data_IF_763735911938
#
_entry.id   IF_763735911938
#
_cell.length_a   1.000
_cell.length_b   1.000
_cell.length_c   1.000
_cell.angle_alpha   90.00
_cell.angle_beta   90.00
_cell.angle_gamma   90.00
#
_symmetry.space_group_name_H-M   'P 1'
#
loop_
_entity.id
_entity.type
_entity.pdbx_description
1 polymer ?
#
# COMPACT_ATOMS: atom_id res chain seq x y z
N UNK A 1 -24.66 -0.19 -11.41
CA UNK A 1 -25.07 0.01 -10.53
C UNK A 1 -24.25 -0.77 -9.39
N UNK A 2 -22.70 -0.16 -8.60
CA UNK A 2 -22.08 -0.99 -7.92
C UNK A 2 -22.30 -1.82 -6.55
N UNK A 3 -23.06 -3.27 -7.09
CA UNK A 3 -23.42 -3.81 -5.73
C UNK A 3 -22.16 -3.90 -4.99
N UNK A 4 -21.98 -4.20 -3.46
CA UNK A 4 -21.07 -3.92 -3.06
C UNK A 4 -21.32 -5.49 -2.13
N UNK A 5 -21.49 -6.25 -2.96
CA UNK A 5 -21.54 -7.99 -3.09
C UNK A 5 -19.98 -8.37 -2.61
N UNK A 6 -19.91 -9.79 -2.43
CA UNK A 6 -18.79 -10.50 -2.35
C UNK A 6 -18.15 -11.08 -4.00
N UNK A 7 -19.26 -10.66 -4.74
CA UNK A 7 -18.15 -11.63 -5.98
C UNK A 7 -18.31 -10.44 -6.45
N UNK A 8 -18.03 -9.46 -6.68
CA UNK A 8 -17.67 -8.02 -6.79
C UNK A 8 -16.56 -7.89 -6.81
N UNK A 9 -15.82 -8.53 -7.95
CA UNK A 9 -14.12 -8.26 -7.64
C UNK A 9 -13.46 -7.29 -8.02
N UNK A 10 -14.15 -6.18 -9.14
CA UNK A 10 -14.05 -4.58 -9.31
C UNK A 10 -14.06 -3.88 -7.70
N UNK A 11 -15.38 -4.17 -7.22
CA UNK A 11 -15.54 -3.40 -6.21
C UNK A 11 -14.55 -3.36 -5.34
N UNK A 12 -14.11 -5.03 -4.74
CA UNK A 12 -13.59 -5.31 -3.89
C UNK A 12 -11.63 -4.81 -4.08
N UNK A 13 -11.07 -4.93 -5.60
CA UNK A 13 -10.19 -3.81 -5.70
C UNK A 13 -10.07 -2.39 -5.93
N UNK A 14 -11.50 -1.82 -5.96
CA UNK A 14 -11.09 -0.20 -5.87
C UNK A 14 -11.10 0.43 -4.33
N UNK A 15 -11.75 -0.94 -3.85
CA UNK A 15 -12.22 -0.17 -1.88
C UNK A 15 -10.58 0.43 -1.35
N UNK A 16 -9.58 -0.72 -1.06
CA UNK A 16 -8.37 -0.28 -0.67
C UNK A 16 -7.87 1.20 -1.44
N UNK A 17 -7.93 1.64 -2.48
CA UNK A 17 -7.96 2.78 -3.11
C UNK A 17 -9.09 4.02 -2.36
N UNK A 18 -9.84 3.61 -2.43
CA UNK A 18 -10.83 4.80 -2.12
C UNK A 18 -10.35 4.81 -0.39
N UNK A 19 -10.31 3.94 0.62
CA UNK A 19 -9.98 4.35 1.77
C UNK A 19 -9.17 5.17 2.21
N UNK A 20 -7.55 4.66 1.19
CA UNK A 20 -6.35 5.57 0.87
C UNK A 20 -6.67 7.04 0.55
N UNK A 21 -8.54 7.02 -0.05
CA UNK A 21 -8.30 8.38 -0.30
C UNK A 21 -8.74 9.53 0.65
N UNK A 22 -9.53 8.41 1.48
CA UNK A 22 -9.89 9.53 2.92
C UNK A 22 -9.12 8.98 4.26
N UNK A 23 -8.25 8.62 3.72
CA UNK A 23 -6.84 9.03 5.04
C UNK A 23 -7.30 7.94 6.09
N UNK A 24 -7.87 6.41 5.48
CA UNK A 24 -8.32 5.39 6.33
C UNK A 24 -7.46 4.41 5.86
N UNK A 25 -6.29 4.50 6.06
CA UNK A 25 -4.68 3.43 6.04
C UNK A 25 -4.93 2.13 7.01
N UNK A 26 -5.64 2.28 8.17
CA UNK A 26 -5.70 1.04 9.08
C UNK A 26 -7.07 0.29 7.93
N UNK A 27 -7.86 1.01 7.78
CA UNK A 27 -8.71 0.25 7.26
C UNK A 27 -8.97 -0.43 5.89
N UNK A 28 -8.24 0.20 4.92
CA UNK A 28 -7.82 -0.43 3.86
C UNK A 28 -6.72 -1.60 4.07
N UNK A 29 -5.86 -1.21 5.16
CA UNK A 29 -4.68 -2.10 5.42
C UNK A 29 -5.24 -3.51 6.16
N UNK A 30 -6.18 -3.47 7.24
CA UNK A 30 -7.74 -4.27 7.53
C UNK A 30 -8.02 -5.22 6.07
N UNK A 31 -8.59 -4.31 5.56
CA UNK A 31 -9.13 -4.90 3.95
C UNK A 31 -8.30 -5.75 3.52
N UNK A 32 -7.03 -5.17 2.76
CA UNK A 32 -6.08 -5.94 2.46
C UNK A 32 -5.94 -7.52 3.17
N UNK A 33 -5.57 -7.35 4.45
CA UNK A 33 -4.64 -8.11 5.45
C UNK A 33 -5.91 -9.57 5.52
N UNK A 34 -7.43 -8.82 5.52
CA UNK A 34 -8.59 -10.02 5.68
C UNK A 34 -8.74 -10.84 4.57
N UNK A 35 -8.54 -9.81 3.49
CA UNK A 35 -8.82 -10.50 1.89
C UNK A 35 -7.73 -11.74 1.91
N UNK A 36 -6.58 -11.76 2.59
CA UNK A 36 -5.21 -12.20 2.58
C UNK A 36 -5.37 -13.88 3.50
N UNK A 37 -6.05 -13.55 4.56
CA UNK A 37 -5.78 -14.20 5.75
C UNK A 37 -7.03 -14.84 5.31
N UNK A 38 -8.42 -14.52 4.78
CA UNK A 38 -9.35 -15.39 4.66
C UNK A 38 -9.12 -16.77 3.75
N UNK A 39 -8.11 -15.76 2.26
CA UNK A 39 -7.92 -16.71 1.31
C UNK A 39 -7.00 -17.75 2.11
N UNK A 40 -6.17 -17.65 3.03
CA UNK A 40 -5.28 -18.69 3.68
C UNK A 40 -6.08 -19.66 4.43
N UNK A 41 -7.11 -19.01 5.51
CA UNK A 41 -6.91 -19.99 6.15
C UNK A 41 -8.21 -21.16 6.14
N UNK A 42 -9.00 -21.05 4.94
CA UNK A 42 -10.11 -21.35 4.37
C UNK A 42 -10.21 -22.52 3.40
N UNK A 43 -8.66 -22.12 2.39
CA UNK A 43 -8.59 -22.46 1.19
C UNK A 43 -9.92 -22.24 0.30
N UNK A 44 -9.39 -23.08 -1.40
CA UNK A 44 -10.52 -23.19 -2.05
C UNK A 44 -12.21 -23.51 -1.72
N UNK A 45 -12.12 -23.94 -0.51
CA UNK A 45 -13.43 -24.74 0.18
C UNK A 45 -14.65 -24.12 0.93
N UNK A 46 -13.80 -22.65 0.82
CA UNK A 46 -14.96 -21.88 2.10
C UNK A 46 -15.57 -21.25 1.28
N UNK A 47 -16.82 -21.06 2.15
CA UNK A 47 -18.30 -20.22 1.09
C UNK A 47 -17.59 -18.77 0.65
N UNK A 48 -16.52 -18.91 0.26
CA UNK A 48 -16.27 -17.49 -1.12
C UNK A 48 -16.71 -17.85 -2.26
N UNK A 49 -16.71 -19.47 -2.62
CA UNK A 49 -17.31 -19.39 -4.13
C UNK A 49 -18.88 -19.59 -3.98
N UNK A 50 -18.94 -18.30 -4.39
CA UNK A 50 -20.09 -18.14 -5.33
C UNK A 50 -21.60 -18.23 -5.05
N UNK A 51 -21.87 -18.63 -4.04
CA UNK A 51 -23.64 -18.41 -2.86
C UNK A 51 -24.33 -17.50 -2.33
N UNK A 52 -23.87 -17.03 -1.30
CA UNK A 52 -24.10 -16.80 -0.34
C UNK A 52 -24.23 -14.91 -0.26
N UNK A 53 -25.01 -14.26 -0.75
CA UNK A 53 -25.05 -12.75 -1.40
C UNK A 53 -26.17 -12.33 -0.19
N UNK A 54 -26.66 -12.81 0.97
CA UNK A 54 -26.86 -12.63 2.07
C UNK A 54 -25.99 -12.14 2.89
N UNK A 55 -24.99 -12.37 3.09
CA UNK A 55 -23.98 -11.96 3.81
C UNK A 55 -23.32 -10.77 3.97
N UNK A 56 -23.05 -9.94 4.65
CA UNK A 56 -21.92 -9.00 4.67
C UNK A 56 -20.99 -8.90 3.85
N UNK A 57 -20.25 -7.73 2.72
CA UNK A 57 -19.35 -8.20 1.99
C UNK A 57 -18.22 -8.28 2.82
N UNK A 58 -17.62 -7.36 4.27
CA UNK A 58 -16.80 -7.91 5.08
C UNK A 58 -17.06 -8.26 6.57
N UNK A 59 -16.47 -9.09 7.03
CA UNK A 59 -16.75 -9.12 7.72
C UNK A 59 -15.74 -9.15 9.19
N UNK A 60 -15.16 -7.67 9.62
CA UNK A 60 -13.73 -7.36 9.71
C UNK A 60 -13.35 -7.78 11.47
N UNK A 61 -14.97 -8.39 11.83
CA UNK A 61 -15.15 -8.68 13.40
C UNK A 61 -13.80 -9.38 14.13
N UNK A 62 -13.03 -8.64 14.57
CA UNK A 62 -11.17 -9.62 15.39
C UNK A 62 -10.52 -9.53 14.48
N UNK A 63 -10.54 -8.77 13.07
CA UNK A 63 -9.09 -9.69 12.34
C UNK A 63 -8.09 -8.06 13.11
N UNK A 64 -8.40 -6.95 13.49
CA UNK A 64 -7.62 -6.52 13.95
C UNK A 64 -6.25 -6.74 14.61
N UNK A 65 -4.80 -6.42 12.97
CA UNK A 65 -4.25 -7.04 13.18
C UNK A 65 -3.05 -5.56 13.80
N UNK A 66 -2.97 -5.75 15.14
CA UNK A 66 -1.35 -4.75 15.29
C UNK A 66 -0.80 -4.79 14.47
N UNK A 67 -0.13 -3.34 14.07
CA UNK A 67 0.57 -2.65 13.04
C UNK A 67 1.66 -3.39 13.17
N UNK A 68 2.39 -4.06 14.06
CA UNK A 68 3.42 -5.00 14.33
C UNK A 68 3.25 -6.56 14.04
N UNK A 69 2.44 -7.11 14.25
CA UNK A 69 1.54 -7.97 13.59
C UNK A 69 1.37 -8.22 11.85
N UNK A 70 1.15 -7.02 11.96
CA UNK A 70 0.81 -6.74 10.32
C UNK A 70 2.33 -6.26 9.69
N UNK A 71 3.17 -5.59 10.04
CA UNK A 71 4.82 -5.41 9.49
C UNK A 71 5.50 -7.43 10.11
N UNK A 72 5.20 -7.96 10.25
CA UNK A 72 5.58 -9.00 10.82
C UNK A 72 5.14 -10.14 9.57
N UNK A 73 3.66 -9.97 9.29
CA UNK A 73 2.61 -10.44 7.94
C UNK A 73 3.79 -10.29 6.59
N UNK A 74 3.79 -8.94 6.56
CA UNK A 74 3.98 -8.80 5.16
C UNK A 74 5.92 -8.79 4.84
N UNK A 75 6.44 -8.94 5.88
CA UNK A 75 7.96 -9.18 6.04
C UNK A 75 8.01 -10.74 5.84
N UNK A 76 7.12 -10.99 5.93
CA UNK A 76 6.88 -13.24 5.68
C UNK A 76 6.25 -13.29 4.27
N UNK A 77 5.80 -12.31 3.52
CA UNK A 77 5.05 -12.40 2.39
C UNK A 77 7.13 -12.67 1.02
N UNK A 78 6.79 -13.98 0.33
CA UNK A 78 7.52 -14.46 -0.68
C UNK A 78 7.46 -13.48 -1.67
N UNK A 79 7.69 -13.42 -3.02
CA UNK A 79 7.35 -12.93 -4.05
C UNK A 79 5.92 -13.70 -4.74
N UNK A 80 5.94 -14.87 -4.48
CA UNK A 80 4.95 -15.78 -5.01
C UNK A 80 3.48 -15.50 -3.68
N UNK A 81 3.54 -15.36 -2.60
CA UNK A 81 2.62 -14.42 -1.55
C UNK A 81 1.91 -13.23 -2.22
N UNK A 82 3.04 -12.21 -2.87
CA UNK A 82 2.83 -10.77 -2.82
C UNK A 82 2.24 -11.14 -4.62
N UNK A 83 2.54 -12.36 -5.26
CA UNK A 83 1.88 -12.16 -6.93
C UNK A 83 0.35 -13.04 -6.73
N UNK A 84 -0.09 -13.52 -4.80
CA UNK A 84 -1.46 -13.89 -4.89
C UNK A 84 -2.31 -12.28 -4.23
N UNK A 85 -1.42 -11.75 -4.67
CA UNK A 85 -1.99 -10.15 -4.22
C UNK A 85 -2.69 -9.72 -5.64
N UNK A 86 -3.69 -9.04 -5.93
CA UNK A 86 -3.56 -8.38 -7.27
C UNK A 86 -2.83 -7.27 -7.42
N UNK A 87 -3.15 -6.71 -8.43
CA UNK A 87 -1.86 -5.98 -8.29
C UNK A 87 -2.30 -4.42 -7.91
N UNK A 88 -3.36 -4.19 -7.53
CA UNK A 88 -4.09 -2.93 -7.04
C UNK A 88 -4.10 -3.11 -5.20
N UNK A 89 -3.93 -4.19 -4.85
CA UNK A 89 -3.88 -4.52 -3.36
C UNK A 89 -2.37 -4.03 -3.15
N UNK A 90 -1.71 -4.89 -3.76
CA UNK A 90 -0.21 -4.68 -3.63
C UNK A 90 0.40 -3.27 -3.95
N UNK A 91 -0.25 -2.41 -4.81
CA UNK A 91 -0.03 -1.10 -4.92
C UNK A 91 -0.63 -0.12 -3.87
N UNK A 92 -2.11 -0.62 -3.10
CA UNK A 92 -2.15 -0.24 -1.84
C UNK A 92 -1.38 -0.25 -0.69
N UNK A 93 -0.78 -1.61 -0.29
CA UNK A 93 -0.22 -2.12 0.82
C UNK A 93 1.25 -1.18 0.74
N UNK A 94 1.90 -0.74 -1.16
CA UNK A 94 3.09 -0.51 -1.55
C UNK A 94 2.74 1.36 -0.45
N UNK A 95 1.78 1.66 -0.68
CA UNK A 95 1.56 3.04 -0.18
C UNK A 95 1.02 3.15 0.94
N UNK A 96 0.24 2.34 1.60
CA UNK A 96 0.46 2.27 3.26
C UNK A 96 2.07 2.05 3.53
N UNK A 97 2.83 1.53 3.06
CA UNK A 97 4.34 1.41 3.74
C UNK A 97 4.77 2.35 3.66
N UNK A 98 5.07 3.38 2.81
CA UNK A 98 5.31 4.18 2.13
C UNK A 98 4.76 5.45 2.84
N UNK A 99 3.60 5.97 3.24
CA UNK A 99 3.12 7.20 4.00
C UNK A 99 3.27 6.89 5.39
N UNK A 100 3.58 5.27 5.91
CA UNK A 100 4.18 5.29 7.52
C UNK A 100 5.74 5.67 7.52
N UNK A 101 6.15 5.34 6.42
CA UNK A 101 7.57 5.56 6.92
C UNK A 101 7.94 6.61 7.10
N UNK A 102 7.34 7.74 5.51
CA UNK A 102 7.42 9.21 5.57
C UNK A 102 6.96 9.53 6.58
N UNK A 103 5.54 9.48 6.89
CA UNK A 103 4.95 9.74 8.33
C UNK A 103 5.97 9.96 9.97
N UNK A 104 6.55 8.59 9.88
CA UNK A 104 7.74 8.44 11.16
C UNK A 104 8.89 9.53 10.87
N UNK A 105 9.11 9.28 9.27
CA UNK A 105 10.40 10.56 8.98
C UNK A 105 9.93 12.16 9.46
N UNK A 106 8.84 12.54 9.43
CA UNK A 106 8.82 14.01 9.56
C UNK A 106 8.31 14.00 10.97
N UNK A 107 7.89 12.78 11.42
CA UNK A 107 7.15 13.10 13.02
C UNK A 107 8.91 12.92 13.97
N UNK A 108 9.83 12.03 13.23
CA UNK A 108 11.42 11.96 13.79
C UNK A 108 11.70 13.66 13.80
N UNK A 109 11.95 14.31 12.42
CA UNK A 109 12.33 15.47 12.44
C UNK A 109 11.82 16.47 12.95
N UNK A 110 10.52 16.63 13.01
CA UNK A 110 9.52 17.70 13.84
C UNK A 110 10.26 17.51 15.28
N UNK A 111 10.22 16.11 16.11
CA UNK A 111 10.67 16.21 17.48
C UNK A 111 12.00 16.52 17.84
N UNK A 112 13.00 16.63 16.51
CA UNK A 112 14.49 17.12 16.46
C UNK A 112 14.22 18.80 16.79
N UNK A 113 13.10 19.49 15.80
CA UNK A 113 12.93 20.58 15.88
C UNK A 113 12.10 21.60 17.02
N UNK A 114 11.39 20.98 17.03
CA UNK A 114 10.52 21.53 17.92
C UNK A 114 10.11 20.70 19.61
N UNK A 115 11.65 20.63 20.46
CA UNK A 115 11.87 20.05 21.42
C UNK A 115 10.88 20.38 22.96
N UNK A 116 10.02 20.79 22.68
CA UNK A 116 9.46 21.51 23.46
C UNK A 116 7.23 20.75 23.48
N UNK A 117 7.23 20.69 22.28
CA UNK A 117 5.77 20.10 22.25
C UNK A 117 5.80 18.72 22.47
N UNK A 118 4.64 18.33 22.66
CA UNK A 118 4.19 16.73 22.64
C UNK A 118 4.49 16.40 21.69
N UNK A 119 4.64 14.58 22.02
CA UNK A 119 4.95 14.41 20.61
C UNK A 119 2.99 13.77 19.90
N UNK A 120 1.72 14.36 20.46
CA UNK A 120 0.94 14.32 20.05
C UNK A 120 0.75 15.94 19.34
N UNK A 121 1.32 16.81 19.53
CA UNK A 121 1.02 17.73 19.03
C UNK A 121 2.34 17.42 17.49
N UNK A 122 3.25 17.06 17.39
CA UNK A 122 4.28 16.66 16.36
C UNK A 122 3.72 16.38 15.28
N UNK A 123 2.85 14.95 16.05
CA UNK A 123 1.93 14.29 15.12
C UNK A 123 1.02 14.75 14.42
N UNK A 124 -0.34 16.07 15.21
CA UNK A 124 -0.86 16.98 14.21
C UNK A 124 -0.33 17.57 13.60
N UNK A 125 1.07 17.91 13.38
CA UNK A 125 1.70 18.65 12.49
C UNK A 125 2.39 17.61 11.46
N UNK A 126 2.65 16.34 11.31
CA UNK A 126 3.32 15.39 10.61
C UNK A 126 1.86 15.32 9.37
N UNK A 127 0.57 14.92 10.09
CA UNK A 127 -0.84 14.66 9.45
C UNK A 127 -1.06 16.03 8.53
N UNK A 128 -0.73 17.05 8.43
CA UNK A 128 -0.83 18.25 7.67
C UNK A 128 0.40 17.91 6.20
N UNK A 129 1.20 17.66 6.41
CA UNK A 129 2.37 17.09 5.76
C UNK A 129 2.06 15.88 4.90
N UNK A 130 1.24 14.76 5.80
CA UNK A 130 1.08 13.40 4.62
C UNK A 130 0.00 12.76 6.00
N UNK A 131 -1.24 12.68 5.16
CA UNK A 131 -2.22 11.75 5.92
C UNK A 131 -1.86 10.15 6.22
N UNK A 132 -1.25 10.17 7.65
CA UNK A 132 -1.02 8.90 8.37
C UNK A 132 -1.61 8.67 9.51
N UNK A 133 -3.14 8.02 8.82
CA UNK A 133 -3.70 7.77 9.78
C UNK A 133 -3.50 6.48 10.83
N UNK A 134 -2.51 5.34 10.36
CA UNK A 134 -1.89 4.51 11.26
C UNK A 134 -1.14 5.11 12.30
N UNK A 135 -0.55 6.39 12.04
CA UNK A 135 -0.07 6.35 13.60
C UNK A 135 -0.58 7.44 14.22
N UNK A 136 -1.97 7.70 14.29
CA UNK A 136 -2.90 8.39 15.22
C UNK A 136 -3.48 6.97 16.02
N UNK A 137 -3.11 6.11 15.47
CA UNK A 137 -4.07 4.57 16.00
C UNK A 137 -3.26 3.91 17.31
N UNK A 138 -2.06 3.97 16.88
CA UNK A 138 -0.78 3.73 17.42
C UNK A 138 -0.14 4.88 17.99
N UNK A 139 -0.23 5.35 19.27
CA UNK A 139 0.38 6.17 19.99
C UNK A 139 1.67 5.66 20.74
N UNK A 140 1.76 4.39 21.18
CA UNK A 140 2.96 3.03 21.69
C UNK A 140 4.12 3.77 20.34
N UNK A 141 3.72 3.49 19.25
CA UNK A 141 4.69 3.71 18.28
C UNK A 141 5.63 5.25 18.70
N UNK A 142 4.40 6.27 18.85
CA UNK A 142 4.70 7.31 18.82
C UNK A 142 5.74 7.90 19.90
N UNK A 143 5.82 6.98 20.99
CA UNK A 143 6.39 7.18 22.33
C UNK A 143 7.47 6.62 22.13
N UNK A 144 7.74 5.74 21.42
CA UNK A 144 9.36 5.14 20.85
C UNK A 144 9.77 5.99 19.92
N UNK A 145 9.45 7.11 19.31
CA UNK A 145 10.51 7.89 18.24
C UNK A 145 11.30 7.81 18.56
N UNK A 146 11.43 8.10 19.34
CA UNK A 146 12.94 9.07 19.73
C UNK A 146 14.03 7.79 20.17
N UNK A 147 13.59 6.36 19.94
CA UNK A 147 14.50 5.38 20.73
C UNK A 147 14.99 5.02 18.73
N UNK A 148 16.33 5.44 18.95
CA UNK A 148 17.41 5.25 17.33
C UNK A 148 17.06 3.87 17.45
N UNK A 149 16.82 2.56 17.80
CA UNK A 149 16.50 1.28 17.42
C UNK A 149 14.97 1.39 16.88
N UNK A 150 14.34 1.88 16.83
CA UNK A 150 12.79 2.07 16.81
C UNK A 150 12.96 2.54 15.00
N UNK A 151 13.73 3.57 15.28
CA UNK A 151 13.50 4.52 13.97
C UNK A 151 14.37 4.47 13.35
N UNK A 152 15.86 4.18 13.06
CA UNK A 152 17.22 4.83 12.56
C UNK A 152 17.67 3.03 11.71
N UNK A 153 17.39 1.82 12.64
CA UNK A 153 17.91 1.07 12.45
C UNK A 153 16.86 -0.20 11.22
N UNK A 154 17.44 -1.00 10.02
CA UNK A 154 16.95 -1.32 9.38
C UNK A 154 15.79 -2.41 9.66
N UNK A 155 16.14 -2.84 11.34
CA UNK A 155 14.86 -3.54 12.04
C UNK A 155 13.72 -2.41 13.13
N UNK A 156 14.05 -1.40 13.08
CA UNK A 156 13.29 -0.44 13.36
C UNK A 156 11.87 -0.41 12.48
N UNK A 157 10.97 0.26 13.26
CA UNK A 157 9.54 0.38 12.65
C UNK A 157 9.55 1.00 11.37
N UNK A 158 10.37 2.02 10.46
CA UNK A 158 10.64 3.16 9.71
C UNK A 158 11.08 2.22 8.56
N UNK A 159 12.42 1.81 8.94
CA UNK A 159 12.89 1.12 8.41
C UNK A 159 12.37 -0.35 7.87
N UNK A 160 11.58 -1.07 8.59
CA UNK A 160 10.87 -2.41 8.06
C UNK A 160 9.92 -2.03 7.60
N UNK A 161 9.09 -0.64 7.38
CA UNK A 161 8.05 -0.44 6.37
C UNK A 161 8.82 0.08 5.00
N UNK A 162 9.53 0.83 5.09
CA UNK A 162 10.88 1.13 3.89
C UNK A 162 10.75 -0.46 3.21
N UNK A 163 11.61 -1.44 3.96
CA UNK A 163 11.87 -2.35 3.59
C UNK A 163 10.70 -3.12 2.58
N UNK A 164 9.60 -3.71 3.40
CA UNK A 164 8.35 -3.44 2.81
C UNK A 164 8.04 -3.05 1.38
N UNK A 165 7.95 -1.86 1.95
CA UNK A 165 7.53 -0.48 0.88
C UNK A 165 8.32 -1.00 -0.53
N UNK A 166 9.15 -1.39 -0.50
CA UNK A 166 10.62 -1.99 -1.55
C UNK A 166 10.34 -3.08 -2.15
N UNK A 167 10.34 -4.16 -1.41
CA UNK A 167 9.73 -5.71 -1.51
C UNK A 167 8.40 -5.81 -2.47
N UNK A 168 7.54 -4.50 -2.10
CA UNK A 168 6.33 -4.39 -2.93
C UNK A 168 6.40 -3.94 -4.12
N UNK A 169 7.18 -2.79 -3.89
CA UNK A 169 7.27 -2.02 -5.35
C UNK A 169 8.33 -3.29 -6.65
N UNK A 170 9.30 -3.63 -5.85
CA UNK A 170 9.83 -5.26 -6.90
C UNK A 170 8.96 -6.09 -7.55
N UNK A 171 8.32 -6.58 -6.55
CA UNK A 171 7.30 -7.29 -6.75
C UNK A 171 6.01 -6.56 -7.46
N UNK A 172 5.57 -6.13 -7.74
CA UNK A 172 4.69 -5.02 -8.70
C UNK A 172 5.63 -4.57 -9.93
N UNK A 173 6.93 -4.19 -9.72
CA UNK A 173 7.47 -4.04 -11.40
C UNK A 173 7.76 -5.07 -11.87
N UNK A 174 8.33 -6.35 -11.55
CA UNK A 174 8.01 -7.45 -11.71
C UNK A 174 6.97 -8.08 -12.85
N UNK A 175 6.03 -8.18 -12.34
CA UNK A 175 4.26 -8.69 -12.16
C UNK A 175 4.16 -7.55 -13.34
N UNK A 176 3.89 -6.30 -13.47
CA UNK A 176 3.67 -5.76 -14.27
C UNK A 176 4.43 -3.98 -14.06
N UNK A 177 5.52 -4.45 -15.25
CA UNK A 177 6.17 -3.00 -15.04
C UNK A 177 5.87 -2.10 -15.93
N UNK A 178 5.03 -1.86 -16.55
CA UNK A 178 4.14 -1.15 -17.07
C UNK A 178 3.44 0.19 -15.69
N UNK A 179 2.54 -0.74 -14.97
CA UNK A 179 1.99 0.43 -14.30
C UNK A 179 2.66 1.18 -12.95
N UNK A 180 3.71 0.13 -12.95
CA UNK A 180 5.04 0.46 -12.09
C UNK A 180 5.62 1.96 -12.51
N UNK A 181 6.12 1.91 -13.82
CA UNK A 181 6.42 3.06 -14.63
C UNK A 181 5.34 4.59 -14.77
N UNK A 182 4.01 3.82 -14.30
CA UNK A 182 2.94 4.65 -14.64
C UNK A 182 2.88 5.41 -13.30
N UNK A 183 3.16 5.00 -11.95
CA UNK A 183 2.97 5.50 -10.88
C UNK A 183 4.32 6.78 -10.71
N UNK A 184 5.10 6.12 -11.29
CA UNK A 184 6.81 6.97 -11.40
C UNK A 184 6.56 8.56 -12.76
N UNK A 185 5.73 8.62 -13.57
CA UNK A 185 5.31 9.54 -14.36
C UNK A 185 4.20 9.39 -14.84
N UNK A 186 3.11 10.08 -13.80
CA UNK A 186 1.32 10.27 -14.57
C UNK A 186 1.16 11.12 -15.49
N UNK A 187 2.43 11.05 -17.05
CA UNK A 187 2.13 12.03 -17.99
C UNK A 187 1.44 11.31 -18.83
N UNK A 188 0.57 10.01 -19.00
CA UNK A 188 -0.39 9.16 -20.24
C UNK A 188 -1.72 9.34 -19.78
N UNK A 189 -2.05 10.58 -18.70
CA UNK A 189 -3.99 11.24 -18.96
C UNK A 189 -3.83 11.49 -19.88
N UNK A 190 -3.65 11.66 -21.12
CA UNK A 190 -3.48 12.37 -22.48
C UNK A 190 -2.24 11.70 -23.73
N UNK A 191 -1.67 10.99 -23.09
CA UNK A 191 -0.57 10.68 -24.45
C UNK A 191 -0.24 9.76 -25.24
N UNK A 192 -1.11 8.78 -24.69
CA UNK A 192 -1.86 7.31 -25.59
C UNK A 192 -3.01 8.02 -25.61
N UNK A 193 -2.80 8.46 -26.93
CA UNK A 193 -4.10 8.19 -27.82
C UNK A 193 -4.69 7.34 -27.81
N UNK A 194 -5.46 6.49 -27.55
CA UNK A 194 -6.13 5.64 -28.33
C UNK A 194 -6.57 5.80 -29.82
N UNK A 195 -6.27 5.14 -30.72
CA UNK A 195 -7.10 4.50 -31.46
C UNK A 195 -7.30 3.14 -31.83
N UNK A 196 -8.18 2.62 -31.43
CA UNK A 196 -8.76 1.12 -31.64
C UNK A 196 -7.58 0.33 -31.40
N UNK A 197 -6.90 0.12 -30.26
CA UNK A 197 -5.99 -1.24 -30.03
C UNK A 197 -6.37 -2.09 -29.12
N UNK A 198 -6.55 -3.41 -30.15
CA UNK A 198 -7.21 -5.21 -29.55
C UNK A 198 -5.86 -5.56 -28.83
N UNK A 199 -4.96 -4.31 -28.05
CA UNK A 199 -3.47 -5.59 -27.51
C UNK A 199 -4.08 -5.88 -26.11
N UNK A 200 -3.87 -6.82 -25.81
CA UNK A 200 -4.36 -7.08 -24.62
C UNK A 200 -3.00 -6.92 -23.72
N UNK A 201 -1.61 -7.18 -24.27
CA UNK A 201 -0.36 -7.16 -23.98
C UNK A 201 0.65 -5.85 -24.73
N UNK A 202 1.25 -5.24 -24.27
CA UNK A 202 2.67 -3.93 -24.19
C UNK A 202 3.87 -5.18 -24.06
N UNK A 203 4.74 -5.67 -25.16
CA UNK A 203 6.09 -5.34 -25.44
C UNK A 203 6.94 -4.44 -24.93
N UNK A 204 7.55 -4.69 -23.56
CA UNK A 204 8.46 -3.06 -22.99
C UNK A 204 9.87 -3.63 -23.93
N UNK A 205 10.89 -2.71 -23.60
CA UNK A 205 12.03 -2.40 -23.99
C UNK A 205 12.92 -4.05 -23.65
N UNK A 206 12.64 -4.56 -23.00
CA UNK A 206 13.56 -5.89 -22.25
C UNK A 206 12.87 -7.56 -23.04
N UNK A 207 11.58 -7.01 -23.81
CA UNK A 207 11.28 -8.16 -24.58
C UNK A 207 10.10 -8.94 -23.34
N UNK A 208 9.53 -8.30 -22.13
CA UNK A 208 9.15 -8.95 -21.21
C UNK A 208 7.34 -8.35 -21.86
N UNK A 209 6.45 -9.14 -22.09
CA UNK A 209 5.23 -9.16 -22.17
C UNK A 209 4.19 -8.35 -20.79
N UNK A 210 3.15 -7.56 -20.84
CA UNK A 210 2.51 -7.37 -19.81
C UNK A 210 1.11 -6.46 -19.83
N UNK A 211 0.44 -7.07 -18.98
CA UNK A 211 -0.98 -6.59 -19.41
C UNK A 211 -1.10 -5.53 -19.66
N UNK A 212 -1.88 -4.63 -20.40
CA UNK A 212 -2.37 -3.46 -20.70
C UNK A 212 -3.82 -2.94 -19.68
N UNK A 213 -4.66 -3.75 -20.12
CA UNK A 213 -5.91 -3.61 -19.35
C UNK A 213 -5.45 -3.76 -18.01
N UNK A 214 -5.26 -4.35 -17.33
CA UNK A 214 -5.11 -4.80 -16.06
C UNK A 214 -3.74 -3.76 -15.53
N UNK A 215 -2.67 -3.35 -16.48
CA UNK A 215 -2.15 -2.08 -15.31
C UNK A 215 -3.22 -0.65 -15.32
N UNK A 216 -4.15 -0.52 -16.87
CA UNK A 216 -4.90 0.43 -16.61
C UNK A 216 -5.82 0.17 -15.19
N UNK A 217 -6.34 -0.83 -15.31
CA UNK A 217 -7.65 -0.84 -14.10
C UNK A 217 -6.61 -0.54 -12.81
N UNK A 218 -5.47 -1.33 -12.44
CA UNK A 218 -4.94 -0.79 -11.28
C UNK A 218 -4.85 0.72 -11.17
N UNK A 219 -4.32 1.22 -11.58
CA UNK A 219 -3.78 2.93 -11.97
C UNK A 219 -5.14 3.51 -11.65
N UNK A 220 -6.30 3.03 -12.28
CA UNK A 220 -7.45 4.02 -12.31
C UNK A 220 -7.94 3.85 -10.90
N UNK A 221 -7.99 2.64 -10.24
CA UNK A 221 -8.04 2.12 -8.45
C UNK A 221 -7.20 3.17 -7.73
N UNK A 222 -6.47 2.95 -7.88
CA UNK A 222 -5.17 3.68 -7.06
C UNK A 222 -4.55 4.92 -6.91
N UNK A 223 -4.17 5.19 -8.57
CA UNK A 223 -3.81 6.25 -8.59
C UNK A 223 -4.05 7.67 -7.89
N UNK A 224 -5.46 7.78 -7.78
CA UNK A 224 -5.44 9.39 -6.98
C UNK A 224 -5.30 8.92 -5.32
N UNK A 225 -5.13 7.88 -5.01
CA UNK A 225 -4.92 7.95 -3.44
C UNK A 225 -2.61 8.21 -3.73
N UNK A 226 -2.32 7.87 -4.83
CA UNK A 226 -0.72 7.93 -4.86
C UNK A 226 -0.54 9.52 -4.83
N UNK A 227 -1.18 9.95 -6.11
CA UNK A 227 -1.58 11.88 -5.98
C UNK A 227 -1.90 12.71 -4.81
N UNK A 228 -2.45 12.07 -3.97
CA UNK A 228 -2.45 12.79 -2.16
C UNK A 228 -1.38 12.15 -1.72
N UNK A 229 -0.41 11.77 -1.57
CA UNK A 229 0.75 11.45 -1.16
C UNK A 229 1.94 11.73 -2.15
N UNK A 230 2.21 13.01 -2.30
CA UNK A 230 3.18 13.70 -3.26
C UNK A 230 4.57 13.11 -2.83
N UNK A 231 5.48 12.63 -3.27
CA UNK A 231 6.87 12.88 -2.98
C UNK A 231 6.89 10.81 -2.03
N UNK A 232 5.67 10.13 -2.52
CA UNK A 232 5.82 8.81 -2.04
C UNK A 232 7.19 8.10 -2.68
N UNK A 233 6.87 7.84 -4.41
CA UNK A 233 7.33 7.51 -4.82
C UNK A 233 9.37 7.58 -4.65
N UNK A 234 9.59 8.38 -4.98
CA UNK A 234 10.96 9.43 -4.83
C UNK A 234 11.06 8.84 -3.06
N UNK A 235 10.32 8.65 -2.48
CA UNK A 235 10.81 8.62 -0.74
C UNK A 235 11.22 6.81 -0.84
N UNK A 236 10.68 6.11 -1.57
CA UNK A 236 11.02 4.92 -2.07
C UNK A 236 12.35 4.69 -2.58
N UNK A 237 12.37 5.38 -3.88
CA UNK A 237 13.49 5.62 -4.63
C UNK A 237 14.40 5.71 -3.69
N UNK A 238 14.36 6.74 -2.75
CA UNK A 238 15.87 7.26 -1.77
C UNK A 238 16.22 6.24 -0.98
N UNK A 239 15.03 5.88 -0.48
CA UNK A 239 14.63 4.64 1.14
C UNK A 239 15.92 3.23 0.50
N UNK A 240 15.53 2.97 -0.93
CA UNK A 240 16.46 1.81 -1.99
C UNK A 240 17.61 2.10 -1.95
N UNK A 241 18.31 3.52 -1.87
CA UNK A 241 19.62 3.66 -2.04
C UNK A 241 20.35 3.74 -0.58
N UNK A 242 19.51 4.17 0.35
CA UNK A 242 20.20 4.74 1.92
C UNK A 242 20.16 3.44 2.49
N UNK A 243 18.99 2.12 2.50
CA UNK A 243 18.86 1.08 2.85
C UNK A 243 19.55 -0.04 2.75
N UNK A 244 19.79 -0.06 1.22
CA UNK A 244 20.53 -1.33 0.21
C UNK A 244 22.07 -0.98 -0.05
N UNK A 245 22.63 0.14 0.23
CA UNK A 245 23.97 1.02 -0.29
C UNK A 245 24.08 0.88 -1.36
N UNK A 246 23.44 1.15 -2.22
CA UNK A 246 22.94 1.71 -3.63
C UNK A 246 23.40 2.98 -3.95
#
# INVERSE_FOLDING_TARGET
MLRLDRKNEDARNAIPGLLLQFDRDQDAYDFIVWFQRGWKKHGYTYDWLYDDLDKPMLDLHGADPSAEEALELWSRLDDQEIAKLSLERASCAMLIMVRLSLGLAVAVDNQKEFKTKTVVETMKYAHRSFPVGLLELHPEWVEQINDPAFTKTKNGLMGRAAGIALLLADAIKKHNRLYYDMLGKPFMRGGYRDPHEDFDFVTMDDGSQVSLPEARLAFDYTFAAWDRTPGALEHIMSSARENLGL
#
